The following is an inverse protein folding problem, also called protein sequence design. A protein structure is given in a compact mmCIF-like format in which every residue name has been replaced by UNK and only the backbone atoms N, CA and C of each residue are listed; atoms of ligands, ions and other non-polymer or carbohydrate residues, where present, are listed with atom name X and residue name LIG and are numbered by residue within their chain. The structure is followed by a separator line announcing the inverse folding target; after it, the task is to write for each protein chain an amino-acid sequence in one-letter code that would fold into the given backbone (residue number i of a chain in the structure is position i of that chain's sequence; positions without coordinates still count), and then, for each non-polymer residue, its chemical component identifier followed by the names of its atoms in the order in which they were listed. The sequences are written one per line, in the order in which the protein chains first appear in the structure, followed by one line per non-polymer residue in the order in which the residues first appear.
data_IF_500543548822
#
_entry.id   IF_500543548822
#
_cell.length_a   1.000
_cell.length_b   1.000
_cell.length_c   1.000
_cell.angle_alpha   90.00
_cell.angle_beta   90.00
_cell.angle_gamma   90.00
#
_symmetry.space_group_name_H-M   'P 1'
#
loop_
_entity.id
_entity.type
_entity.pdbx_description
1 polymer ?
#
# COMPACT_ATOMS: atom_id res chain seq x y z
N UNK A 1 11.75 5.55 21.08
CA UNK A 1 10.78 6.57 19.77
C UNK A 1 12.09 7.64 19.53
N UNK A 2 12.28 7.94 18.57
CA UNK A 2 12.77 9.43 18.39
C UNK A 2 11.25 9.88 18.67
N UNK A 3 11.78 11.64 18.49
CA UNK A 3 10.57 12.40 19.38
C UNK A 3 9.54 12.72 17.65
N UNK A 4 8.17 12.59 18.29
CA UNK A 4 7.23 12.46 17.37
C UNK A 4 7.29 13.92 16.43
N UNK A 5 8.00 14.61 17.22
CA UNK A 5 8.43 15.77 16.23
C UNK A 5 9.15 15.85 14.89
N UNK A 6 10.38 15.05 15.40
CA UNK A 6 11.62 14.65 14.17
C UNK A 6 10.52 13.61 13.64
N UNK A 7 9.93 13.09 13.78
CA UNK A 7 9.57 12.08 12.82
C UNK A 7 8.36 13.09 11.78
N UNK A 8 7.58 14.27 12.63
CA UNK A 8 6.96 14.55 12.00
C UNK A 8 7.37 15.53 11.03
N UNK A 9 8.60 16.33 11.22
CA UNK A 9 9.19 17.19 10.84
C UNK A 9 9.80 16.57 9.38
N UNK A 10 10.47 15.32 9.45
CA UNK A 10 10.89 14.15 8.51
C UNK A 10 9.99 14.46 7.75
N UNK A 11 8.38 13.98 7.64
CA UNK A 11 7.60 13.66 6.51
C UNK A 11 7.24 14.96 6.15
N UNK A 12 6.82 15.59 6.92
CA UNK A 12 7.19 17.59 6.12
C UNK A 12 7.91 17.96 4.99
N UNK A 13 8.87 17.38 5.21
CA UNK A 13 10.25 17.90 4.47
C UNK A 13 10.08 16.70 3.24
N UNK A 14 9.57 15.62 3.54
CA UNK A 14 9.31 14.86 2.26
C UNK A 14 8.09 15.30 1.08
N UNK A 15 6.90 15.55 2.24
CA UNK A 15 5.66 16.53 1.67
C UNK A 15 6.17 17.28 0.42
N UNK A 16 6.76 18.73 0.98
CA UNK A 16 7.22 19.57 0.74
C UNK A 16 7.87 19.77 -0.66
N UNK A 17 8.97 18.59 -0.54
CA UNK A 17 9.85 18.40 -2.11
C UNK A 17 9.10 17.58 -2.82
N UNK A 18 8.13 17.06 -2.67
CA UNK A 18 7.53 16.08 -3.59
C UNK A 18 6.16 16.92 -4.25
N UNK A 19 6.29 18.44 -3.87
CA UNK A 19 5.24 19.14 -4.29
C UNK A 19 3.89 18.12 -3.98
N UNK A 20 3.64 17.77 -3.12
CA UNK A 20 2.27 16.91 -2.05
C UNK A 20 1.16 17.97 -2.25
N UNK A 21 -0.36 18.44 -2.35
CA UNK A 21 -0.90 18.96 -2.52
C UNK A 21 -2.08 18.60 -1.58
N UNK A 22 -2.53 18.64 -0.61
CA UNK A 22 -3.14 18.03 -0.23
C UNK A 22 -4.80 19.26 -0.27
N UNK A 23 -6.06 17.88 -0.65
CA UNK A 23 -7.14 18.45 -1.33
C UNK A 23 -8.15 17.56 -0.47
N UNK A 24 -8.69 18.56 0.04
CA UNK A 24 -10.08 17.98 0.91
C UNK A 24 -10.89 17.33 -0.12
N UNK A 25 -11.47 15.95 0.58
CA UNK A 25 -11.62 15.51 -0.28
C UNK A 25 -13.74 15.97 -0.96
N UNK A 26 -13.93 15.20 -2.06
CA UNK A 26 -14.91 15.89 -2.69
C UNK A 26 -15.97 15.37 -1.90
N UNK A 27 -17.60 15.36 -2.11
CA UNK A 27 -18.23 15.15 -1.44
C UNK A 27 -18.78 13.61 -1.69
N UNK A 28 -18.58 12.65 -0.56
CA UNK A 28 -18.53 11.36 -0.84
C UNK A 28 -19.67 10.74 -1.61
N UNK A 29 -19.06 9.87 -2.47
CA UNK A 29 -20.23 9.25 -3.72
C UNK A 29 -21.40 8.05 -2.99
N UNK A 30 -22.80 8.51 -2.97
CA UNK A 30 -23.85 8.20 -2.03
C UNK A 30 -23.63 6.83 -2.15
N UNK A 31 -23.88 6.73 -3.99
CA UNK A 31 -24.57 5.37 -4.71
C UNK A 31 -22.62 4.13 -4.34
N UNK A 32 -21.64 5.15 -4.04
CA UNK A 32 -20.55 3.89 -4.16
C UNK A 32 -20.49 3.24 -2.47
N UNK A 33 -20.94 4.42 -1.50
CA UNK A 33 -20.70 3.64 -0.12
C UNK A 33 -21.55 3.09 0.54
N UNK A 34 -23.31 3.53 -0.19
CA UNK A 34 -24.25 2.50 -0.16
C UNK A 34 -24.43 0.99 -0.47
N UNK A 35 -23.63 1.20 -1.45
CA UNK A 35 -22.94 -0.48 -2.49
C UNK A 35 -21.99 -1.04 -1.06
N UNK A 36 -20.86 -0.48 -1.31
CA UNK A 36 -20.30 -0.90 -0.13
C UNK A 36 -20.61 -1.41 1.13
N UNK A 37 -21.54 -0.16 1.93
CA UNK A 37 -21.80 -1.06 3.10
C UNK A 37 -22.64 -1.75 3.00
N UNK A 38 -23.36 -2.13 1.93
CA UNK A 38 -24.84 -3.21 1.49
C UNK A 38 -23.88 -4.47 1.15
N UNK A 39 -22.93 -4.40 1.03
CA UNK A 39 -22.18 -5.48 0.48
C UNK A 39 -21.56 -6.19 1.87
N UNK A 40 -20.62 -5.31 2.65
CA UNK A 40 -20.08 -5.50 3.76
C UNK A 40 -20.81 -5.96 4.94
N UNK A 41 -22.48 -5.37 4.66
CA UNK A 41 -23.17 -6.20 5.86
C UNK A 41 -24.09 -7.56 5.20
N UNK A 42 -24.28 -7.35 4.04
CA UNK A 42 -25.03 -8.37 3.47
C UNK A 42 -24.27 -9.95 3.20
N UNK A 43 -22.51 -9.80 2.91
CA UNK A 43 -22.49 -10.76 1.98
C UNK A 43 -20.78 -11.01 2.85
N UNK A 44 -20.65 -9.96 3.18
CA UNK A 44 -19.00 -9.85 3.97
C UNK A 44 -19.05 -10.38 5.25
N UNK A 45 -19.86 -10.20 6.40
CA UNK A 45 -20.31 -10.83 7.79
C UNK A 45 -20.74 -11.49 8.05
N UNK A 46 -21.88 -12.31 7.33
CA UNK A 46 -22.29 -13.56 7.29
C UNK A 46 -20.86 -14.70 7.06
N UNK A 47 -19.92 -13.92 5.82
CA UNK A 47 -18.78 -14.76 5.30
C UNK A 47 -17.75 -14.90 6.02
N UNK A 48 -17.61 -13.79 7.14
CA UNK A 48 -16.35 -13.66 7.77
C UNK A 48 -16.40 -14.97 9.03
N UNK A 49 -17.42 -15.29 8.73
CA UNK A 49 -18.14 -16.54 10.09
C UNK A 49 -18.05 -15.97 11.75
N UNK A 50 -17.73 -14.55 11.91
CA UNK A 50 -17.65 -14.01 13.13
C UNK A 50 -18.28 -12.75 13.00
N UNK A 51 -18.69 -12.15 14.03
CA UNK A 51 -18.99 -10.31 13.91
C UNK A 51 -17.90 -10.01 14.51
N UNK A 52 -17.22 -9.48 13.42
CA UNK A 52 -16.21 -8.46 13.45
C UNK A 52 -16.44 -6.91 14.20
N UNK A 53 -16.66 -6.54 14.93
CA UNK A 53 -16.63 -5.06 15.19
C UNK A 53 -15.62 -4.15 14.27
N UNK A 54 -14.56 -4.88 13.92
CA UNK A 54 -13.80 -3.90 13.16
C UNK A 54 -14.24 -3.67 11.86
N UNK A 55 -15.25 -4.84 10.91
CA UNK A 55 -15.79 -4.94 9.79
C UNK A 55 -16.19 -3.14 9.23
N UNK A 56 -17.10 -3.16 10.04
CA UNK A 56 -17.29 -1.36 9.43
C UNK A 56 -16.24 -0.57 9.17
N UNK A 57 -14.90 -0.77 10.29
CA UNK A 57 -14.17 0.70 9.78
C UNK A 57 -12.94 -0.17 9.07
N UNK A 58 -12.72 -1.65 8.77
CA UNK A 58 -12.05 -2.06 7.39
C UNK A 58 -12.93 -1.67 5.88
N UNK A 59 -14.07 -1.52 6.40
CA UNK A 59 -14.72 -1.11 4.88
C UNK A 59 -14.88 0.12 4.90
N UNK A 60 -14.86 1.00 5.94
CA UNK A 60 -14.28 2.64 5.86
C UNK A 60 -13.53 3.15 5.43
N UNK A 61 -11.98 2.33 5.96
CA UNK A 61 -10.93 2.82 5.30
C UNK A 61 -10.08 1.98 4.39
N UNK A 62 -10.76 1.02 3.64
CA UNK A 62 -10.93 0.40 2.34
C UNK A 62 -11.90 1.29 1.45
N UNK A 63 -12.58 1.58 1.54
CA UNK A 63 -13.59 2.64 0.76
C UNK A 63 -13.42 4.25 0.50
N UNK A 64 -12.31 4.74 1.37
CA UNK A 64 -11.57 6.34 1.61
C UNK A 64 -10.40 5.90 0.82
N UNK A 65 -9.84 4.62 0.54
CA UNK A 65 -8.71 4.86 0.14
C UNK A 65 -8.91 4.61 -1.17
N UNK A 66 -9.93 3.91 -1.74
CA UNK A 66 -10.06 3.89 -2.84
C UNK A 66 -10.64 5.14 -3.65
N UNK A 67 -11.45 5.59 -2.85
CA UNK A 67 -11.77 7.35 -3.22
C UNK A 67 -11.37 8.32 -3.69
N UNK A 68 -10.48 8.00 -2.59
CA UNK A 68 -8.80 8.93 -2.90
C UNK A 68 -8.03 9.08 -3.22
N UNK A 69 -7.33 7.76 -3.64
CA UNK A 69 -6.37 7.33 -4.57
C UNK A 69 -6.36 7.17 -6.01
N UNK A 70 -7.81 6.73 -6.38
CA UNK A 70 -8.24 6.19 -7.84
C UNK A 70 -9.78 6.97 -8.23
N UNK A 71 -9.74 8.23 -7.77
CA UNK A 71 -11.03 9.20 -8.15
C UNK A 71 -11.30 9.22 -9.14
N UNK A 72 -10.51 8.92 -10.82
CA UNK A 72 -10.64 8.73 -12.29
C UNK A 72 -11.29 7.25 -12.28
N UNK A 73 -11.44 6.11 -11.28
CA UNK A 73 -11.83 4.77 -11.47
C UNK A 73 -13.37 5.08 -11.79
N UNK A 74 -14.11 4.75 -12.28
CA UNK A 74 -15.53 3.97 -12.53
C UNK A 74 -16.05 3.56 -11.05
N UNK A 75 -17.39 4.03 -10.60
CA UNK A 75 -17.81 3.13 -9.59
C UNK A 75 -17.72 2.03 -9.71
N UNK A 76 -18.16 1.21 -10.36
CA UNK A 76 -17.74 -0.04 -10.66
C UNK A 76 -15.97 -0.88 -10.27
N UNK A 77 -15.31 -0.29 -10.81
CA UNK A 77 -13.95 -0.39 -10.87
C UNK A 77 -14.11 -0.40 -9.40
N UNK A 78 -13.76 0.71 -8.56
CA UNK A 78 -13.47 1.24 -7.54
C UNK A 78 -14.48 0.35 -6.33
N UNK A 79 -15.79 -0.07 -6.51
CA UNK A 79 -16.52 -0.81 -5.63
C UNK A 79 -15.69 -2.58 -6.18
N UNK A 80 -15.25 -2.86 -7.01
CA UNK A 80 -14.38 -3.81 -7.04
C UNK A 80 -13.01 -4.34 -6.02
N UNK A 81 -12.40 -2.84 -6.08
CA UNK A 81 -11.13 -3.08 -5.29
C UNK A 81 -11.42 -2.50 -3.65
N UNK A 82 -12.10 -2.18 -3.49
CA UNK A 82 -12.84 -2.07 -2.27
C UNK A 82 -13.10 -3.01 -1.46
N UNK A 83 -13.95 -3.85 -2.22
CA UNK A 83 -14.78 -5.27 -1.82
C UNK A 83 -13.09 -6.40 -1.62
N UNK A 84 -12.04 -5.77 -2.56
CA UNK A 84 -10.90 -6.58 -2.30
C UNK A 84 -9.82 -6.23 -0.99
N UNK A 85 -9.78 -4.82 -1.52
CA UNK A 85 -8.84 -4.13 -0.19
C UNK A 85 -9.73 -4.70 1.51
N UNK A 86 -11.13 -4.69 1.46
CA UNK A 86 -12.02 -5.21 2.67
C UNK A 86 -11.31 -6.44 3.09
N UNK A 87 -11.15 -7.75 2.10
CA UNK A 87 -10.33 -8.96 2.65
C UNK A 87 -9.48 -9.02 2.65
N UNK A 88 -8.34 -8.12 1.91
CA UNK A 88 -7.03 -8.21 2.09
C UNK A 88 -7.15 -7.54 3.74
N UNK A 89 -7.53 -6.53 4.28
CA UNK A 89 -7.74 -5.85 5.28
C UNK A 89 -8.05 -7.07 6.51
N UNK A 90 -8.61 -7.97 6.34
CA UNK A 90 -9.55 -8.96 7.06
C UNK A 90 -8.87 -9.99 7.48
N UNK A 91 -8.16 -10.37 6.53
CA UNK A 91 -7.06 -11.92 6.14
C UNK A 91 -5.88 -11.66 7.25
N UNK A 92 -5.35 -9.92 7.18
CA UNK A 92 -4.23 -9.19 7.80
C UNK A 92 -4.97 -8.86 9.49
N UNK A 93 -5.54 -8.59 9.89
CA UNK A 93 -6.17 -8.06 10.71
C UNK A 93 -6.49 -9.61 11.55
N UNK A 94 -6.39 -10.81 11.03
CA UNK A 94 -6.90 -11.85 11.44
C UNK A 94 -5.64 -13.17 11.78
N UNK A 95 -4.22 -12.56 11.42
CA UNK A 95 -3.25 -13.53 11.68
C UNK A 95 -3.28 -14.02 12.73
N UNK A 96 -3.65 -14.01 14.47
CA UNK A 96 -3.83 -14.59 15.83
C UNK A 96 -5.04 -15.82 15.06
N UNK A 97 -5.44 -15.67 14.54
CA UNK A 97 -6.60 -16.91 14.62
C UNK A 97 -6.21 -18.17 13.64
N UNK A 98 -6.02 -19.22 14.45
CA UNK A 98 -5.11 -20.05 14.21
C UNK A 98 -6.35 -21.13 13.11
N UNK A 99 -7.45 -20.94 13.28
CA UNK A 99 -8.57 -21.99 12.50
C UNK A 99 -8.66 -21.52 11.18
N UNK A 100 -8.82 -20.31 10.86
CA UNK A 100 -8.66 -19.63 9.57
C UNK A 100 -7.48 -19.86 9.04
N UNK A 101 -6.13 -20.19 9.47
CA UNK A 101 -5.27 -19.84 9.00
C UNK A 101 -4.35 -21.30 8.59
N UNK A 102 -5.15 -22.54 8.93
CA UNK A 102 -5.02 -23.81 8.18
C UNK A 102 -5.67 -23.66 6.62
N UNK A 103 -6.95 -22.92 6.51
CA UNK A 103 -7.60 -23.03 5.38
C UNK A 103 -6.75 -21.95 4.89
N UNK A 104 -5.98 -20.51 5.08
CA UNK A 104 -5.44 -19.78 4.16
C UNK A 104 -4.24 -20.46 3.60
N UNK A 105 -3.31 -21.29 4.07
CA UNK A 105 -2.52 -22.45 4.04
C UNK A 105 -2.55 -23.16 3.07
N UNK A 106 -3.89 -23.28 2.61
CA UNK A 106 -4.31 -24.35 1.41
C UNK A 106 -5.04 -23.26 0.05
N UNK A 107 -5.00 -22.31 0.55
CA UNK A 107 -5.85 -21.54 -0.58
C UNK A 107 -5.67 -21.36 -2.01
N UNK A 108 -3.91 -21.06 -2.07
CA UNK A 108 -3.37 -21.44 -3.72
C UNK A 108 -3.37 -22.62 -4.16
N UNK A 109 -2.94 -23.33 -2.81
CA UNK A 109 -2.92 -25.18 -3.59
C UNK A 109 -4.80 -25.24 -4.36
N UNK A 110 -5.65 -24.93 -3.68
CA UNK A 110 -6.92 -25.24 -4.00
C UNK A 110 -7.67 -24.58 -4.93
N UNK A 111 -7.03 -23.26 -5.17
CA UNK A 111 -6.86 -22.58 -6.08
C UNK A 111 -6.53 -23.14 -7.78
N UNK A 112 -5.45 -23.65 -7.34
CA UNK A 112 -4.46 -24.17 -8.44
C UNK A 112 -5.20 -25.82 -9.47
N UNK A 113 -5.64 -26.60 -8.05
CA UNK A 113 -6.53 -27.79 -8.78
C UNK A 113 -7.77 -27.42 -8.89
N UNK A 114 -8.42 -26.28 -8.95
CA UNK A 114 -9.68 -25.71 -8.96
C UNK A 114 -11.11 -26.45 -7.89
N UNK A 115 -10.28 -26.47 -6.64
CA UNK A 115 -10.93 -27.24 -6.09
C UNK A 115 -11.71 -25.73 -4.98
N UNK A 116 -12.96 -26.13 -3.96
CA UNK A 116 -13.85 -25.40 -3.53
C UNK A 116 -12.86 -24.75 -2.38
N UNK A 117 -12.85 -23.11 -1.99
CA UNK A 117 -12.28 -23.41 -0.60
C UNK A 117 -13.48 -23.32 0.24
N UNK A 118 -12.95 -23.77 1.55
CA UNK A 118 -12.95 -24.36 3.04
C UNK A 118 -13.71 -23.29 3.79
N UNK A 119 -13.56 -21.95 3.80
CA UNK A 119 -13.79 -20.68 4.43
C UNK A 119 -14.33 -19.72 3.92
N UNK A 120 -15.75 -19.16 4.16
CA UNK A 120 -16.52 -18.55 3.16
C UNK A 120 -15.91 -16.99 2.64
N UNK A 121 -15.40 -16.57 3.45
CA UNK A 121 -14.49 -15.56 3.37
C UNK A 121 -13.32 -15.66 2.06
N UNK A 122 -12.49 -16.95 1.74
CA UNK A 122 -11.48 -17.30 1.35
C UNK A 122 -12.39 -17.55 -0.29
N UNK A 123 -13.50 -18.28 -0.07
CA UNK A 123 -14.10 -18.03 -1.46
C UNK A 123 -14.75 -16.92 -1.78
N UNK A 124 -14.75 -16.23 -1.36
CA UNK A 124 -15.15 -14.35 -1.82
C UNK A 124 -14.20 -13.92 -2.10
N UNK A 125 -13.02 -14.25 -1.50
CA UNK A 125 -11.73 -13.17 -2.03
C UNK A 125 -11.73 -13.94 -3.28
N UNK A 126 -11.58 -15.57 -3.73
CA UNK A 126 -11.20 -15.95 -5.21
C UNK A 126 -12.79 -15.64 -6.11
N UNK A 127 -13.70 -15.24 -5.56
CA UNK A 127 -14.59 -14.95 -6.66
C UNK A 127 -14.44 -13.44 -6.99
N UNK A 128 -13.97 -12.70 -6.21
CA UNK A 128 -13.59 -11.29 -6.27
C UNK A 128 -12.50 -11.10 -7.33
N UNK A 129 -11.43 -12.32 -7.16
CA UNK A 129 -10.14 -12.23 -7.98
C UNK A 129 -10.51 -12.56 -9.54
N UNK A 130 -11.64 -13.43 -9.33
CA UNK A 130 -12.09 -13.89 -10.87
C UNK A 130 -13.01 -12.78 -11.35
N UNK A 131 -13.51 -11.62 -10.78
CA UNK A 131 -14.55 -10.61 -11.51
C UNK A 131 -13.63 -9.43 -11.64
N UNK A 132 -11.95 -9.66 -11.40
CA UNK A 132 -10.63 -8.52 -11.58
C UNK A 132 -10.31 -9.65 -12.84
N UNK A 133 -10.22 -10.50 -12.77
CA UNK A 133 -9.31 -11.49 -13.85
C UNK A 133 -10.27 -10.88 -15.39
N UNK A 134 -12.09 -10.84 -15.68
CA UNK A 134 -12.27 -10.56 -16.35
C UNK A 134 -12.51 -9.11 -16.80
N UNK A 135 -12.69 -8.22 -16.15
CA UNK A 135 -12.47 -6.96 -16.64
C UNK A 135 -10.79 -6.72 -17.21
N UNK A 136 -10.27 -7.59 -16.44
CA UNK A 136 -8.88 -7.09 -17.18
C UNK A 136 -8.49 -8.03 -18.63
N UNK A 137 -9.34 -9.08 -19.13
CA UNK A 137 -9.57 -10.23 -19.81
C UNK A 137 -8.69 -9.87 -21.24
N UNK A 138 -8.82 -8.75 -21.65
CA UNK A 138 -7.91 -8.31 -23.01
C UNK A 138 -6.63 -7.88 -23.18
N UNK A 139 -5.88 -7.90 -21.62
CA UNK A 139 -4.86 -7.51 -21.29
C UNK A 139 -4.33 -8.24 -20.76
N UNK A 140 -3.55 -9.14 -20.90
CA UNK A 140 -2.83 -10.72 -20.17
C UNK A 140 -1.63 -9.70 -19.49
N UNK A 141 -0.84 -8.96 -19.76
CA UNK A 141 -0.02 -8.28 -18.77
C UNK A 141 -0.23 -7.51 -17.41
N UNK A 142 -1.30 -6.27 -18.17
CA UNK A 142 -2.33 -6.26 -16.92
C UNK A 142 -2.93 -6.85 -16.20
N UNK A 143 -3.41 -7.45 -16.43
CA UNK A 143 -4.23 -8.87 -15.91
C UNK A 143 -3.65 -9.06 -14.83
N UNK A 144 -2.07 -9.75 -15.34
CA UNK A 144 -0.96 -10.14 -13.91
C UNK A 144 -0.62 -9.63 -13.21
N UNK A 145 -0.60 -8.15 -13.18
CA UNK A 145 0.05 -7.25 -12.25
C UNK A 145 -1.64 -7.22 -11.80
N UNK A 146 -2.91 -7.15 -11.76
CA UNK A 146 -4.34 -6.76 -11.31
C UNK A 146 -4.16 -7.78 -10.23
N UNK A 147 -4.00 -9.30 -10.94
CA UNK A 147 -4.93 -10.00 -9.89
C UNK A 147 -3.51 -10.85 -9.10
N UNK A 148 -2.68 -11.67 -9.96
CA UNK A 148 -1.77 -12.05 -9.17
C UNK A 148 -1.24 -11.55 -7.82
N UNK A 149 -1.58 -10.51 -7.02
CA UNK A 149 -0.27 -9.92 -6.27
C UNK A 149 -2.08 -9.89 -4.73
N UNK A 150 -2.58 -10.46 -5.42
CA UNK A 150 -3.82 -10.62 -4.54
C UNK A 150 -3.75 -12.04 -3.98
N UNK A 151 -3.26 -13.04 -4.88
CA UNK A 151 -3.21 -14.63 -4.06
C UNK A 151 -1.53 -14.52 -3.51
N UNK A 152 -0.62 -13.98 -3.94
CA UNK A 152 0.51 -13.37 -3.21
C UNK A 152 0.50 -13.05 -2.08
N UNK A 153 -0.56 -12.06 -1.59
CA UNK A 153 -1.17 -11.70 -0.58
C UNK A 153 -1.38 -12.88 0.47
N UNK A 154 -1.99 -13.56 0.33
CA UNK A 154 -2.22 -14.79 1.02
C UNK A 154 -1.19 -15.72 1.95
N UNK A 155 -0.50 -15.77 1.01
CA UNK A 155 1.02 -16.51 0.73
C UNK A 155 2.09 -15.63 1.90
N UNK A 156 1.94 -14.51 1.98
CA UNK A 156 2.47 -13.04 2.76
C UNK A 156 1.88 -13.41 4.13
N UNK A 157 0.80 -13.52 4.21
CA UNK A 157 -0.05 -13.43 5.46
C UNK A 157 0.51 -14.51 6.44
N UNK A 158 0.66 -15.89 5.62
CA UNK A 158 1.21 -17.02 6.21
C UNK A 158 2.84 -17.00 6.25
N UNK A 159 3.56 -16.21 5.87
CA UNK A 159 4.98 -16.21 6.06
C UNK A 159 4.98 -15.66 7.35
N UNK A 160 4.08 -14.13 7.45
CA UNK A 160 4.17 -13.00 8.84
C UNK A 160 3.98 -13.92 9.47
N UNK A 161 3.30 -15.22 10.06
CA UNK A 161 2.61 -15.71 10.96
C UNK A 161 3.52 -16.17 11.59
N UNK A 162 4.23 -17.19 10.36
CA UNK A 162 5.09 -18.25 10.53
C UNK A 162 6.43 -17.15 11.16
N UNK A 163 6.63 -16.06 10.64
CA UNK A 163 8.25 -15.56 11.53
C UNK A 163 7.35 -14.70 13.06
N UNK A 164 6.41 -14.50 13.20
CA UNK A 164 5.40 -14.28 14.71
C UNK A 164 5.51 -15.00 15.71
N UNK A 165 5.45 -16.70 15.10
CA UNK A 165 5.20 -17.89 15.38
C UNK A 165 6.58 -18.28 16.22
N UNK A 166 7.76 -17.93 15.21
CA UNK A 166 9.13 -17.81 15.80
C UNK A 166 9.57 -17.20 17.03
N UNK A 167 9.38 -16.26 16.86
CA UNK A 167 9.83 -15.03 17.33
C UNK A 167 9.33 -15.16 18.77
N UNK A 168 7.69 -15.91 19.29
CA UNK A 168 7.22 -15.83 20.33
C UNK A 168 8.10 -17.10 21.21
N UNK A 169 7.95 -18.28 20.20
CA UNK A 169 9.08 -19.21 20.67
C UNK A 169 10.14 -19.18 21.30
N UNK A 170 11.26 -18.36 20.72
CA UNK A 170 12.20 -17.62 20.86
C UNK A 170 12.16 -16.98 22.45
N UNK A 171 11.36 -16.27 22.39
CA UNK A 171 11.33 -15.11 23.91
C UNK A 171 10.25 -16.41 25.37
N UNK A 172 9.96 -16.97 24.68
CA UNK A 172 9.30 -18.45 25.72
C UNK A 172 10.03 -19.32 26.57
N UNK A 173 12.04 -19.76 25.01
CA UNK A 173 12.35 -20.74 25.95
C UNK A 173 13.98 -19.74 26.52
N UNK A 174 14.12 -18.70 26.35
CA UNK A 174 15.39 -17.80 26.50
C UNK A 174 16.63 -18.37 26.00
N UNK A 175 16.55 -19.39 25.26
CA UNK A 175 17.11 -19.84 24.48
C UNK A 175 18.86 -18.74 24.38
N UNK A 176 19.97 -19.51 24.32
CA UNK A 176 21.23 -18.48 25.02
C UNK A 176 21.67 -18.44 23.50
N UNK A 177 21.38 -18.88 22.15
CA UNK A 177 21.66 -18.59 21.22
C UNK A 177 20.90 -17.12 20.98
N UNK A 178 20.66 -16.37 21.44
CA UNK A 178 19.90 -14.53 20.90
C UNK A 178 21.46 -14.19 20.40
N UNK A 179 22.51 -14.25 20.25
CA UNK A 179 23.49 -13.52 19.72
C UNK A 179 23.81 -13.98 18.29
N UNK A 180 23.65 -15.23 17.93
CA UNK A 180 23.45 -15.91 16.35
C UNK A 180 22.33 -15.21 16.11
N UNK A 181 21.00 -14.62 16.69
CA UNK A 181 19.74 -14.54 15.91
C UNK A 181 19.67 -13.39 15.65
N UNK A 182 19.93 -12.09 16.23
CA UNK A 182 19.78 -10.97 15.53
C UNK A 182 20.79 -10.65 14.67
N UNK A 183 21.65 -11.61 14.90
CA UNK A 183 22.52 -11.58 13.20
C UNK A 183 21.90 -12.15 11.90
N UNK A 184 20.88 -13.08 12.10
CA UNK A 184 20.46 -13.71 10.72
C UNK A 184 19.23 -12.74 9.69
N UNK A 185 19.05 -11.42 10.76
CA UNK A 185 18.55 -10.76 9.82
C UNK A 185 19.85 -9.68 9.50
N UNK A 186 20.68 -9.65 9.72
CA UNK A 186 21.86 -9.12 9.45
C UNK A 186 22.47 -9.22 8.48
N UNK A 187 22.46 -10.71 8.01
CA UNK A 187 22.91 -11.71 6.96
C UNK A 187 21.90 -11.50 5.68
N UNK A 188 20.65 -10.97 5.97
CA UNK A 188 19.68 -10.83 4.93
C UNK A 188 19.11 -9.56 4.54
N UNK A 189 19.76 -8.72 4.35
CA UNK A 189 19.66 -6.96 3.95
C UNK A 189 18.55 -6.94 2.74
N UNK A 190 18.08 -7.44 2.52
CA UNK A 190 16.99 -7.70 1.51
C UNK A 190 15.56 -7.93 1.63
N UNK A 191 15.93 -9.00 2.72
CA UNK A 191 14.60 -9.66 3.66
C UNK A 191 13.58 -8.85 3.45
N UNK A 192 13.67 -7.59 4.55
CA UNK A 192 12.62 -6.55 4.54
C UNK A 192 11.84 -6.19 3.19
N UNK A 193 12.70 -5.74 2.31
CA UNK A 193 11.45 -5.14 0.81
C UNK A 193 11.25 -6.47 0.29
N UNK A 194 11.87 -7.72 0.20
CA UNK A 194 11.59 -8.73 -0.53
C UNK A 194 9.68 -9.27 0.33
N UNK A 195 9.70 -9.27 1.58
CA UNK A 195 8.33 -9.36 2.27
C UNK A 195 7.40 -8.41 2.27
N UNK A 196 7.56 -6.95 2.13
CA UNK A 196 7.23 -6.28 1.88
C UNK A 196 6.45 -5.83 0.55
N UNK A 197 7.11 -6.52 -0.67
CA UNK A 197 6.56 -6.72 -2.05
C UNK A 197 5.59 -7.55 -2.08
N UNK A 198 5.82 -8.69 -1.02
CA UNK A 198 5.03 -10.02 -1.43
C UNK A 198 3.74 -9.55 -0.36
N UNK A 199 3.42 -8.76 0.72
CA UNK A 199 2.61 -8.34 1.31
C UNK A 199 1.50 -7.34 1.06
N UNK A 200 2.33 -5.98 0.05
CA UNK A 200 1.70 -5.11 0.40
C UNK A 200 0.76 -4.74 -1.09
N UNK A 201 0.48 -5.89 -1.93
CA UNK A 201 -0.27 -5.56 -3.06
C UNK A 201 -0.24 -4.77 -4.07
N UNK A 202 0.75 -4.08 -3.76
CA UNK A 202 0.91 -2.77 -4.82
C UNK A 202 0.68 -2.54 -5.80
N UNK A 203 1.56 -3.91 -6.73
CA UNK A 203 0.97 -4.42 -8.13
C UNK A 203 -0.10 -4.24 -8.85
N UNK A 204 -1.47 -4.13 -7.81
CA UNK A 204 -2.71 -4.37 -8.04
C UNK A 204 -2.94 -3.03 -8.52
N UNK A 205 -2.73 -2.02 -7.33
CA UNK A 205 -3.20 -0.78 -6.90
C UNK A 205 -2.52 -0.07 -7.82
N UNK A 206 -0.82 -0.34 -8.62
CA UNK A 206 -0.29 -0.05 -9.73
C UNK A 206 -1.49 0.01 -10.77
N UNK A 207 -1.92 -0.99 -11.18
CA UNK A 207 -2.41 -1.76 -12.39
C UNK A 207 -3.81 -0.55 -12.32
N UNK A 208 -4.44 -0.79 -11.51
CA UNK A 208 -5.61 0.01 -10.96
C UNK A 208 -5.40 1.87 -11.28
N UNK A 209 -4.18 2.20 -11.74
CA UNK A 209 -3.91 3.61 -11.57
C UNK A 209 -3.92 3.24 -13.47
N UNK A 210 -3.88 2.76 -13.98
CA UNK A 210 -4.24 2.56 -15.25
C UNK A 210 -4.91 1.91 -15.67
N UNK A 211 -5.88 1.37 -15.35
CA UNK A 211 -7.17 0.81 -15.48
C UNK A 211 -8.67 0.99 -15.24
N UNK A 212 -8.71 2.63 -14.36
CA UNK A 212 -9.58 3.69 -14.24
C UNK A 212 -11.14 3.00 -14.65
N UNK A 213 -11.37 2.74 -15.61
CA UNK A 213 -12.44 1.85 -16.07
C UNK A 213 -12.70 0.50 -17.09
N UNK A 214 -13.60 -0.26 -17.32
CA UNK A 214 -13.22 -1.22 -17.91
C UNK A 214 -13.03 -1.22 -19.70
N UNK A 215 -13.32 -0.08 -20.24
CA UNK A 215 -13.28 0.33 -21.47
C UNK A 215 -11.73 0.89 -21.69
N UNK A 216 -10.79 1.39 -20.84
CA UNK A 216 -9.56 2.37 -20.63
C UNK A 216 -8.91 1.40 -21.42
N UNK A 217 -7.90 1.77 -22.21
CA UNK A 217 -6.79 1.18 -22.54
C UNK A 217 -5.63 1.93 -22.63
N UNK A 218 -4.79 1.82 -21.81
CA UNK A 218 -3.28 2.92 -21.76
C UNK A 218 -2.56 2.21 -22.31
N UNK A 219 -1.47 2.36 -23.43
CA UNK A 219 -0.34 1.85 -24.18
C UNK A 219 0.65 1.51 -22.84
N UNK A 220 0.80 0.32 -22.65
CA UNK A 220 1.56 -0.16 -21.69
C UNK A 220 3.17 0.57 -21.71
N UNK A 221 3.57 0.53 -23.11
CA UNK A 221 4.73 1.50 -23.12
C UNK A 221 5.01 2.67 -22.45
N UNK A 222 4.06 3.41 -22.20
CA UNK A 222 4.18 4.86 -21.81
C UNK A 222 4.56 4.80 -19.75
N UNK A 223 4.13 3.38 -19.35
CA UNK A 223 4.13 3.47 -17.79
C UNK A 223 4.92 1.63 -17.30
N UNK A 224 5.21 1.25 -18.06
CA UNK A 224 5.45 -0.14 -17.74
C UNK A 224 6.87 -0.13 -16.90
N UNK A 225 8.04 0.76 -17.63
CA UNK A 225 9.27 1.27 -16.87
C UNK A 225 9.23 1.88 -15.65
N UNK A 226 8.01 2.91 -15.27
CA UNK A 226 7.60 3.32 -13.74
C UNK A 226 7.01 2.25 -12.45
N UNK A 227 7.04 1.14 -13.34
CA UNK A 227 6.15 0.41 -12.22
C UNK A 227 7.18 -0.28 -11.08
N UNK A 228 8.48 -0.22 -11.17
CA UNK A 228 9.23 -0.37 -9.56
C UNK A 228 9.12 0.26 -8.91
N UNK A 229 9.15 1.72 -9.49
CA UNK A 229 8.91 2.88 -8.84
C UNK A 229 8.10 3.06 -8.84
N UNK A 230 6.71 2.66 -9.21
CA UNK A 230 5.22 2.93 -8.40
C UNK A 230 4.99 2.12 -7.22
N UNK A 231 5.79 1.00 -7.25
CA UNK A 231 5.76 -0.03 -6.38
C UNK A 231 6.16 0.29 -5.03
N UNK A 232 6.91 0.64 -5.00
CA UNK A 232 8.09 1.64 -4.04
C UNK A 232 7.40 2.60 -3.63
N UNK A 233 7.09 3.22 -4.34
CA UNK A 233 6.46 4.58 -3.90
C UNK A 233 4.92 3.91 -2.93
N UNK A 234 3.58 3.00 -3.77
CA UNK A 234 2.81 2.83 -2.65
C UNK A 234 3.45 2.06 -0.98
N UNK A 235 4.49 1.34 -1.67
CA UNK A 235 4.67 0.29 -0.50
C UNK A 235 5.41 1.27 0.78
N UNK A 236 6.64 1.82 0.45
CA UNK A 236 7.03 2.73 1.01
C UNK A 236 6.62 3.96 1.74
N UNK A 237 5.65 4.44 1.05
CA UNK A 237 4.64 5.35 1.54
C UNK A 237 3.61 4.85 2.85
N UNK A 238 3.46 3.72 2.94
CA UNK A 238 2.31 3.35 3.77
C UNK A 238 2.72 3.07 4.16
N UNK A 239 4.51 2.21 4.50
CA UNK A 239 5.32 2.15 5.96
C UNK A 239 5.68 2.86 6.68
N UNK A 240 6.09 4.38 6.10
CA UNK A 240 6.04 5.64 6.42
C UNK A 240 5.23 6.45 7.05
N UNK A 241 3.72 6.06 6.64
CA UNK A 241 2.55 6.67 7.41
C UNK A 241 2.31 6.14 7.93
N UNK A 242 2.26 4.95 8.15
CA UNK A 242 1.50 3.58 9.14
C UNK A 242 2.58 2.94 10.23
N UNK A 243 3.69 3.88 10.12
CA UNK A 243 5.21 3.73 11.49
C UNK A 243 4.39 3.89 12.80
N UNK A 244 3.64 5.11 12.62
CA UNK A 244 3.08 5.97 13.52
C UNK A 244 2.30 4.92 14.49
N UNK A 245 1.30 4.56 13.88
CA UNK A 245 0.27 3.54 14.37
C UNK A 245 0.88 2.36 14.88
N UNK A 246 1.79 1.28 14.09
CA UNK A 246 2.80 0.40 14.42
C UNK A 246 3.62 0.46 15.44
N UNK A 247 3.66 1.65 15.62
CA UNK A 247 4.95 1.55 17.09
C UNK A 247 4.13 2.26 18.52
N UNK A 248 2.97 2.94 17.92
CA UNK A 248 1.79 2.56 19.03
C UNK A 248 1.11 1.12 19.65
N UNK A 249 1.25 0.34 18.45
CA UNK A 249 0.80 -0.59 18.69
C UNK A 249 1.99 -2.58 19.24
N UNK A 250 3.46 -1.49 19.53
CA UNK A 250 4.54 -2.06 19.76
C UNK A 250 4.90 -3.17 18.75
N UNK A 251 4.42 -2.85 17.20
CA UNK A 251 4.87 -3.84 16.27
C UNK A 251 6.20 -3.75 15.61
N UNK A 252 7.21 -4.96 15.65
CA UNK A 252 8.75 -4.36 15.42
C UNK A 252 8.49 -5.60 14.08
N UNK A 253 7.67 -6.20 13.33
CA UNK A 253 7.73 -6.85 12.01
C UNK A 253 7.18 -6.08 10.93
N UNK A 254 7.56 -4.92 10.99
CA UNK A 254 7.28 -3.65 9.89
C UNK A 254 8.87 -3.59 9.22
N UNK A 255 8.75 -2.94 7.86
CA UNK A 255 9.91 -2.82 6.57
C UNK A 255 10.89 -1.52 7.64
N UNK A 256 10.38 -0.94 8.14
CA UNK A 256 11.01 0.53 9.17
C UNK A 256 12.09 -0.54 10.24
N UNK A 257 11.45 -1.07 10.84
CA UNK A 257 12.36 -1.80 12.11
C UNK A 257 13.05 -3.25 11.53
N UNK A 258 12.58 -3.94 10.58
CA UNK A 258 13.37 -4.97 9.78
C UNK A 258 14.45 -4.09 9.41
N UNK A 259 14.65 -2.95 8.91
CA UNK A 259 15.68 -2.51 7.44
C UNK A 259 16.58 -1.46 8.41
N UNK A 260 15.91 -1.40 9.76
CA UNK A 260 16.30 -0.55 10.99
C UNK A 260 17.69 -2.08 11.55
N UNK A 261 17.10 -2.65 11.93
CA UNK A 261 17.75 -3.97 12.39
C UNK A 261 18.94 -4.49 11.59
N UNK A 262 18.72 -4.63 10.29
CA UNK A 262 19.71 -4.75 8.75
C UNK A 262 20.96 -3.75 9.34
N UNK A 263 20.39 -2.74 8.87
CA UNK A 263 21.49 -1.89 8.95
C UNK A 263 22.72 -1.61 10.20
N UNK A 264 21.43 -1.64 11.51
CA UNK A 264 22.51 -1.14 12.25
C UNK A 264 23.48 -2.43 12.38
N UNK A 265 23.17 -3.71 12.78
CA UNK A 265 24.06 -4.81 12.81
C UNK A 265 25.49 -5.24 11.76
N UNK A 266 25.01 -4.41 10.24
CA UNK A 266 26.05 -4.01 9.64
C UNK A 266 27.27 -3.07 10.28
N UNK A 267 26.35 -2.27 11.14
CA UNK A 267 27.84 -1.15 11.52
C UNK A 267 27.49 -0.13 10.57
N UNK A 268 26.60 0.39 10.18
CA UNK A 268 25.82 1.97 9.16
C UNK A 268 26.26 2.65 10.58
N UNK A 269 27.03 3.86 10.09
CA UNK A 269 27.04 4.78 11.09
C UNK A 269 25.56 5.82 11.11
N UNK A 270 24.96 5.94 12.32
CA UNK A 270 23.31 6.58 12.29
C UNK A 270 23.87 7.82 13.30
N UNK A 271 23.06 8.09 13.99
CA UNK A 271 22.55 9.53 14.80
C UNK A 271 22.55 8.85 16.23
N UNK A 272 22.44 7.71 16.43
CA UNK A 272 22.25 6.85 18.05
C UNK A 272 23.35 7.52 18.99
N UNK A 273 23.88 7.09 20.18
CA UNK A 273 24.63 7.09 21.20
C UNK A 273 25.53 6.28 20.15
N UNK A 274 26.84 6.50 20.09
CA UNK A 274 28.23 5.85 19.70
C UNK A 274 28.11 5.52 18.18
N UNK A 275 27.03 6.30 17.10
CA UNK A 275 27.23 6.05 16.29
C UNK A 275 25.77 5.62 15.68
N UNK A 276 25.63 4.75 16.40
CA UNK A 276 24.70 3.39 16.33
C UNK A 276 23.59 4.22 15.43
N UNK A 277 23.08 3.31 14.14
CA UNK A 277 22.16 3.27 13.65
C UNK A 277 20.71 3.27 13.91
N UNK A 278 19.44 4.40 13.88
CA UNK A 278 18.12 4.46 14.32
C UNK A 278 17.20 3.99 13.67
N UNK A 279 16.14 3.93 14.47
CA UNK A 279 15.16 3.85 13.50
C UNK A 279 14.48 5.55 12.80
N UNK A 280 14.97 6.49 13.28
CA UNK A 280 14.92 7.86 12.78
C UNK A 280 15.75 7.74 11.64
N UNK A 281 16.99 6.90 11.77
CA UNK A 281 17.81 6.82 10.75
C UNK A 281 17.35 6.07 9.22
N UNK A 282 16.57 4.92 9.49
CA UNK A 282 15.96 4.42 8.64
C UNK A 282 14.85 5.45 8.20
N UNK A 283 13.45 6.22 8.80
CA UNK A 283 12.54 6.67 8.58
C UNK A 283 13.51 8.23 7.24
N UNK A 284 14.55 8.64 7.85
CA UNK A 284 15.11 9.69 6.94
C UNK A 284 15.39 9.05 5.83
N UNK A 285 16.16 8.05 5.44
CA UNK A 285 16.70 7.16 4.20
C UNK A 285 15.45 6.81 3.68
N UNK A 286 14.45 6.02 4.05
CA UNK A 286 13.17 6.32 3.48
C UNK A 286 12.67 7.23 2.76
N UNK A 287 12.42 8.35 3.44
CA UNK A 287 12.11 9.67 2.55
C UNK A 287 12.35 10.30 2.05
N UNK A 288 13.86 9.69 2.02
CA UNK A 288 15.40 10.63 0.84
C UNK A 288 14.92 9.53 -0.50
N UNK A 289 14.74 8.49 -0.44
CA UNK A 289 14.02 7.32 -1.30
C UNK A 289 12.73 7.47 -1.64
N UNK A 290 12.00 7.73 -0.75
CA UNK A 290 10.66 8.09 -1.31
C UNK A 290 10.61 9.20 -2.06
N UNK A 291 11.21 10.13 -2.09
CA UNK A 291 11.90 11.28 -2.40
C UNK A 291 12.11 11.40 -3.31
N UNK A 292 13.06 10.76 -4.53
CA UNK A 292 13.68 10.50 -5.72
C UNK A 292 12.93 9.45 -6.35
N UNK A 293 12.34 8.81 -6.07
CA UNK A 293 11.53 7.78 -6.68
C UNK A 293 10.26 8.67 -6.63
N UNK A 294 9.58 9.44 -6.61
CA UNK A 294 8.56 10.34 -6.96
C UNK A 294 9.00 11.40 -7.76
N UNK A 295 10.03 11.72 -7.51
CA UNK A 295 11.08 12.82 -8.64
C UNK A 295 10.78 12.19 -9.95
N UNK A 296 11.54 10.75 -9.94
CA UNK A 296 11.77 9.90 -11.15
C UNK A 296 10.58 9.90 -11.99
N UNK A 297 9.05 9.57 -11.12
CA UNK A 297 7.99 9.09 -11.65
C UNK A 297 7.28 10.27 -12.48
N UNK A 298 7.69 11.54 -11.35
CA UNK A 298 7.30 12.48 -12.03
C UNK A 298 7.73 13.11 -13.34
N UNK A 299 9.27 12.76 -13.75
CA UNK A 299 9.85 13.29 -15.12
C UNK A 299 9.13 12.63 -16.27
N UNK A 300 9.32 11.33 -15.47
CA UNK A 300 8.75 10.07 -16.59
C UNK A 300 7.14 10.20 -17.31
N UNK A 301 6.69 10.36 -15.98
CA UNK A 301 5.21 11.11 -16.49
C UNK A 301 5.20 12.33 -17.35
N UNK A 302 6.50 12.77 -17.34
CA UNK A 302 5.79 14.67 -17.77
C UNK A 302 5.17 15.17 -16.71
N UNK A 303 5.34 15.32 -15.50
CA UNK A 303 3.90 15.95 -14.47
C UNK A 303 3.87 17.23 -14.52
N UNK A 304 5.03 17.70 -14.47
CA UNK A 304 4.73 19.52 -14.55
C UNK A 304 4.24 19.71 -15.95
N UNK A 305 4.98 18.98 -17.47
CA UNK A 305 4.64 19.42 -18.59
C UNK A 305 3.06 19.77 -19.24
N UNK A 306 2.53 18.10 -18.52
CA UNK A 306 1.10 18.00 -18.49
C UNK A 306 0.35 19.03 -18.14
N UNK A 307 0.73 19.39 -16.20
CA UNK A 307 0.38 20.38 -15.56
C UNK A 307 -0.22 21.79 -16.33
N UNK A 308 1.07 22.23 -17.02
CA UNK A 308 0.96 23.58 -17.44
C UNK A 308 0.16 23.45 -18.93
N UNK A 309 0.09 22.74 -19.44
CA UNK A 309 -0.62 22.35 -20.26
C UNK A 309 -2.02 21.99 -20.23
N UNK A 310 -2.39 21.63 -19.00
CA UNK A 310 -3.81 21.48 -18.54
C UNK A 310 -4.50 22.79 -18.14
N UNK A 311 -3.67 24.00 -17.50
CA UNK A 311 -3.38 24.84 -17.01
C UNK A 311 -3.67 26.33 -18.60
N UNK A 312 -2.98 25.71 -19.53
CA UNK A 312 -3.10 26.80 -20.74
C UNK A 312 -1.85 27.83 -20.10
N UNK A 313 -1.04 26.94 -19.56
CA UNK A 313 0.23 27.74 -19.51
C UNK A 313 1.53 27.16 -19.87
N UNK A 314 1.31 26.46 -21.26
CA UNK A 314 2.67 26.23 -22.09
C UNK A 314 1.98 26.49 -23.22
N UNK A 315 2.84 27.52 -24.09
CA UNK A 315 3.10 27.83 -25.17
C UNK A 315 3.45 26.41 -26.05
N UNK A 316 2.75 26.67 -27.59
CA UNK A 316 3.24 25.96 -29.10
C UNK A 316 5.23 25.82 -29.10
N UNK A 317 5.93 27.16 -28.76
CA UNK A 317 7.08 27.18 -28.50
C UNK A 317 8.06 26.25 -27.19
N UNK A 318 7.05 25.45 -26.52
CA UNK A 318 7.70 25.16 -24.96
C UNK A 318 7.21 23.67 -25.18
N UNK A 319 7.16 23.62 -26.43
CA UNK A 319 6.98 21.66 -27.01
C UNK A 319 5.55 21.57 -26.62
N UNK A 320 4.27 22.43 -26.20
CA UNK A 320 3.35 21.97 -26.23
C UNK A 320 2.32 20.26 -27.02
N UNK A 321 3.06 21.04 -28.45
CA UNK A 321 2.89 19.83 -29.29
C UNK A 321 3.60 18.38 -29.18
N UNK A 322 3.99 18.14 -28.04
CA UNK A 322 5.07 16.65 -27.92
C UNK A 322 4.06 15.94 -26.82
N UNK A 323 3.42 16.65 -26.58
CA UNK A 323 1.99 16.14 -25.20
C UNK A 323 0.55 15.59 -26.23
N UNK A 324 0.54 13.92 -26.08
CA UNK A 324 -0.79 13.79 -26.66
C UNK A 324 -1.72 13.54 -25.23
N UNK A 325 -3.12 13.34 -25.96
CA UNK A 325 -3.63 12.87 -24.98
C UNK A 325 -3.69 11.96 -23.91
N UNK A 326 -2.58 10.75 -24.07
CA UNK A 326 -2.43 9.55 -23.41
C UNK A 326 -1.17 10.02 -22.16
N UNK A 327 -0.64 11.09 -22.35
CA UNK A 327 0.44 11.87 -21.76
C UNK A 327 -0.26 12.63 -20.32
N UNK A 328 -1.40 13.15 -21.07
CA UNK A 328 -2.12 14.33 -20.04
C UNK A 328 -3.02 13.50 -19.37
N UNK A 329 -3.67 12.03 -19.86
CA UNK A 329 -4.46 11.36 -18.98
C UNK A 329 -3.36 10.45 -17.89
N UNK A 330 -2.13 10.03 -18.13
CA UNK A 330 -1.21 9.60 -17.20
C UNK A 330 -0.67 10.11 -16.11
N UNK A 331 -0.50 11.29 -16.64
CA UNK A 331 0.02 12.76 -15.84
C UNK A 331 -1.49 12.81 -14.70
N UNK A 332 -2.14 12.84 -14.95
CA UNK A 332 -3.80 13.26 -14.22
C UNK A 332 -4.02 12.02 -13.08
N UNK A 333 -4.06 10.76 -13.94
CA UNK A 333 -4.46 9.95 -12.86
C UNK A 333 -3.06 9.40 -11.84
N UNK A 334 -1.59 9.32 -12.10
CA UNK A 334 -0.63 9.64 -11.32
C UNK A 334 -1.15 10.64 -10.23
N UNK A 335 -1.19 11.47 -10.71
CA UNK A 335 -1.28 12.69 -10.02
C UNK A 335 -2.51 12.63 -8.63
N UNK A 336 -3.48 11.92 -9.16
CA UNK A 336 -4.70 11.87 -8.09
C UNK A 336 -4.49 10.56 -7.34
N UNK A 337 -3.56 9.62 -7.53
CA UNK A 337 -2.92 8.39 -7.08
C UNK A 337 -2.33 8.72 -5.71
N UNK A 338 -1.04 9.27 -6.54
CA UNK A 338 -0.14 10.27 -5.43
C UNK A 338 -0.42 10.71 -4.09
N UNK A 339 -0.95 12.00 -4.86
CA UNK A 339 -1.55 12.57 -3.70
C UNK A 339 -2.52 12.34 -2.60
N UNK A 340 -3.27 11.16 -3.11
CA UNK A 340 -4.84 11.09 -3.21
C UNK A 340 -3.96 9.56 -1.42
N UNK A 341 -3.28 8.58 -2.31
CA UNK A 341 -2.50 7.84 -0.94
C UNK A 341 -1.69 8.62 0.20
N UNK A 342 -1.19 9.76 0.21
CA UNK A 342 -0.76 10.22 0.79
C UNK A 342 -2.28 11.24 1.94
N UNK A 343 -3.21 12.01 1.27
CA UNK A 343 -4.47 12.23 1.95
C UNK A 343 -5.40 11.56 2.96
N UNK A 344 -5.27 10.18 1.81
CA UNK A 344 -5.78 9.02 2.98
C UNK A 344 -5.41 8.63 3.89
N UNK A 345 -3.98 8.15 4.17
CA UNK A 345 -3.07 8.10 5.88
C UNK A 345 -3.17 9.50 6.50
N UNK A 346 -3.78 10.91 5.92
CA UNK A 346 -3.42 11.90 6.80
C UNK A 346 -5.01 11.76 7.70
N UNK A 347 -6.06 11.50 6.68
CA UNK A 347 -7.53 11.46 6.88
C UNK A 347 -8.04 10.45 7.47
N UNK A 348 -7.58 9.30 7.67
CA UNK A 348 -8.28 7.70 7.60
C UNK A 348 -7.37 8.12 9.64
N UNK A 349 -8.93 7.81 10.28
CA UNK A 349 -8.36 7.09 11.61
C UNK A 349 -7.42 6.09 12.04
N UNK A 350 -7.43 5.35 11.76
CA UNK A 350 -6.40 3.71 11.20
C UNK A 350 -5.18 3.99 12.15
N UNK A 351 -4.86 5.25 11.24
CA UNK A 351 -3.50 6.19 11.22
C UNK A 351 -2.60 6.76 11.90
N UNK A 352 -3.68 7.41 13.11
CA UNK A 352 -3.84 7.93 14.39
C UNK A 352 -2.68 9.18 14.08
N UNK A 353 -2.92 9.90 12.54
CA UNK A 353 -2.12 11.07 12.21
C UNK A 353 -2.51 12.66 12.04
N UNK A 354 -3.34 12.57 13.37
CA UNK A 354 -3.85 13.99 13.29
C UNK A 354 -3.07 15.54 13.36
N UNK A 355 -1.79 15.14 14.17
CA UNK A 355 -1.13 16.05 14.56
C UNK A 355 -0.25 16.14 13.39
N UNK A 356 -0.23 15.44 12.24
CA UNK A 356 0.59 15.33 11.12
C UNK A 356 -0.61 15.98 10.38
N UNK A 357 -1.65 16.17 10.05
CA UNK A 357 -2.65 16.71 8.97
C UNK A 357 -2.51 18.11 9.49
N UNK A 358 -2.82 18.49 10.91
CA UNK A 358 -2.41 19.69 11.00
C UNK A 358 -1.72 20.69 10.82
N UNK A 359 -0.50 19.85 10.77
CA UNK A 359 0.79 20.60 10.51
C UNK A 359 1.15 20.41 8.84
N UNK A 360 0.43 19.81 8.10
CA UNK A 360 0.72 19.77 6.83
C UNK A 360 -0.75 21.28 6.14
N UNK A 361 -1.72 21.32 6.84
CA UNK A 361 -2.87 22.09 6.23
C UNK A 361 -2.21 23.48 6.83
N UNK A 362 -1.56 23.68 7.97
CA UNK A 362 -1.21 25.35 8.20
C UNK A 362 0.51 25.30 7.66
N UNK A 363 0.77 25.10 6.84
CA UNK A 363 2.00 25.32 5.96
C UNK A 363 1.97 25.29 4.48
N UNK A 364 0.56 24.63 3.78
CA UNK A 364 0.31 25.15 3.09
C UNK A 364 -0.61 26.53 2.16
#
# INVERSE_FOLDING_TARGET
MSSTDDYAACLQRLFASIGFRYQPLPPPDPEYWERLHTWTVDVMEPAATCSHEKLPALANAAGMYIERAYGYASLDIQFLYARLTVLCLFFDDSIENDTLFVDVAKFSHRMYLGQEQQHPALALYQATMQELSEIHGNNSVLRNLAVLPWIVHLDACIVEKQIVTLQQRDEDTKDVCASHKSNLLALAPKFPHYMRGKSGVSEAFVALIFKATKEQDLPLTRYIKATPDLLFFIDVCNDLLSFYKEELAGETCNLIHLRTQSLASVGANGTGPDGQWTTQDTVQLLCNELRETVLRIDELFRLEKCERKMRGELDEKDGADDLDEVDLQIARQWRIARDGNIAFHLDCKRYKLDFLKQAVMNGN
#
